data_IF_864726831578
#
_entry.id   IF_864726831578
#
_cell.length_a   1.000
_cell.length_b   1.000
_cell.length_c   1.000
_cell.angle_alpha   90.00
_cell.angle_beta   90.00
_cell.angle_gamma   90.00
#
_symmetry.space_group_name_H-M   'P 1'
#
loop_
_entity.id
_entity.type
_entity.pdbx_description
1 polymer ?
#
# COMPACT_ATOMS: atom_id res chain seq x y z
N UNK A 1 -24.30 23.93 -23.73
CA UNK A 1 -23.90 22.67 -22.65
C UNK A 1 -23.56 21.20 -22.97
N UNK A 2 -22.83 20.96 -24.44
CA UNK A 2 -22.22 19.78 -24.24
C UNK A 2 -20.69 19.67 -23.71
N UNK A 3 -20.01 20.60 -23.92
CA UNK A 3 -18.92 21.43 -23.43
C UNK A 3 -18.58 21.28 -22.06
N UNK A 4 -19.26 21.24 -20.90
CA UNK A 4 -19.32 21.05 -19.46
C UNK A 4 -19.85 19.80 -19.16
N UNK A 5 -20.29 18.82 -20.10
CA UNK A 5 -20.41 17.33 -19.57
C UNK A 5 -19.35 16.54 -20.31
N UNK A 6 -18.39 17.29 -21.15
CA UNK A 6 -17.03 16.58 -21.50
C UNK A 6 -15.87 16.65 -20.88
N UNK A 7 -16.29 18.24 -19.86
CA UNK A 7 -15.25 18.61 -18.94
C UNK A 7 -15.32 17.47 -17.41
N UNK A 8 -16.86 17.34 -17.30
CA UNK A 8 -16.75 16.76 -16.10
C UNK A 8 -16.89 15.35 -15.58
N UNK A 9 -16.24 14.70 -17.48
CA UNK A 9 -16.26 13.07 -17.81
C UNK A 9 -14.73 13.02 -17.69
N UNK A 10 -14.15 14.05 -17.77
CA UNK A 10 -12.49 13.57 -18.07
C UNK A 10 -12.05 14.06 -16.46
N UNK A 11 -12.71 14.81 -15.63
CA UNK A 11 -12.19 15.27 -14.11
C UNK A 11 -12.19 13.80 -13.25
N UNK A 12 -13.42 12.86 -13.15
CA UNK A 12 -13.45 11.65 -12.45
C UNK A 12 -12.56 10.96 -12.72
N UNK A 13 -12.50 10.64 -14.33
CA UNK A 13 -10.98 9.83 -14.77
C UNK A 13 -9.84 10.50 -14.18
N UNK A 14 -9.42 11.77 -14.61
CA UNK A 14 -8.22 12.05 -13.75
C UNK A 14 -8.51 11.53 -12.40
N UNK A 15 -8.94 12.33 -11.65
CA UNK A 15 -9.28 12.02 -10.01
C UNK A 15 -9.01 11.02 -9.61
N UNK A 16 -9.63 9.28 -10.36
CA UNK A 16 -9.58 8.39 -9.69
C UNK A 16 -8.13 7.60 -10.05
N UNK A 17 -7.49 8.19 -11.40
CA UNK A 17 -6.21 7.94 -11.43
C UNK A 17 -5.53 8.83 -10.12
N UNK A 18 -5.43 9.59 -10.00
CA UNK A 18 -4.52 10.56 -9.58
C UNK A 18 -3.79 9.89 -7.90
N UNK A 19 -5.25 9.24 -7.51
CA UNK A 19 -5.75 9.09 -6.18
C UNK A 19 -5.29 7.88 -5.94
N UNK A 20 -5.62 6.86 -6.96
CA UNK A 20 -4.82 5.53 -6.68
C UNK A 20 -3.62 5.24 -6.70
N UNK A 21 -2.72 6.28 -7.90
CA UNK A 21 -1.20 6.38 -8.00
C UNK A 21 -0.66 7.08 -6.01
N UNK A 22 -1.32 8.07 -5.87
CA UNK A 22 -1.41 8.58 -4.28
C UNK A 22 -1.71 7.81 -2.86
N UNK A 23 -2.45 7.24 -3.39
CA UNK A 23 -2.45 5.47 -2.33
C UNK A 23 -2.03 4.59 -2.20
N UNK A 24 -1.33 4.22 -3.31
CA UNK A 24 -0.35 3.26 -3.49
C UNK A 24 1.45 4.01 -3.24
N UNK A 25 1.69 5.19 -3.49
CA UNK A 25 2.34 5.88 -2.89
C UNK A 25 2.61 6.45 -1.34
N UNK A 26 1.55 6.50 -1.13
CA UNK A 26 1.57 6.02 0.49
C UNK A 26 1.83 5.70 1.31
N UNK A 27 1.15 4.17 0.71
CA UNK A 27 1.27 2.71 1.34
C UNK A 27 2.81 2.51 1.24
N UNK A 28 3.48 2.92 -0.17
CA UNK A 28 4.72 2.37 -0.86
C UNK A 28 6.15 2.88 1.04
N UNK A 29 5.47 4.38 1.18
CA UNK A 29 6.07 5.12 2.41
C UNK A 29 5.61 4.49 3.59
N UNK A 30 4.36 4.00 3.60
CA UNK A 30 4.50 3.49 5.06
C UNK A 30 4.70 2.34 4.67
N UNK A 31 5.13 1.43 4.24
CA UNK A 31 6.08 -0.17 4.42
C UNK A 31 7.25 0.34 4.73
N UNK A 32 8.09 1.32 4.02
CA UNK A 32 9.53 1.58 3.70
C UNK A 32 9.40 2.17 5.42
N UNK A 33 8.70 3.00 5.71
CA UNK A 33 8.58 3.63 6.96
C UNK A 33 8.73 2.41 8.27
N UNK A 34 7.83 2.00 8.23
CA UNK A 34 7.49 0.57 8.75
C UNK A 34 9.17 -0.17 9.53
N UNK A 35 10.13 -0.51 7.96
CA UNK A 35 11.14 -1.04 7.48
C UNK A 35 11.92 -0.51 8.78
N UNK A 36 12.57 0.94 8.12
CA UNK A 36 13.06 2.08 8.53
C UNK A 36 13.05 2.01 10.40
N UNK A 37 12.01 1.86 10.41
CA UNK A 37 11.66 1.89 12.40
C UNK A 37 12.03 0.43 12.78
N UNK A 38 11.44 -0.82 12.00
CA UNK A 38 12.03 -2.04 12.89
C UNK A 38 13.53 -2.29 12.66
N UNK A 39 14.63 -1.72 11.61
CA UNK A 39 15.31 -1.79 11.36
C UNK A 39 16.85 -1.16 12.31
N UNK A 40 15.91 -0.01 13.12
CA UNK A 40 16.69 1.40 13.55
C UNK A 40 17.63 1.81 12.50
N UNK A 41 17.58 1.80 10.78
CA UNK A 41 18.20 2.46 10.12
C UNK A 41 18.45 4.16 10.10
N UNK A 42 17.34 4.55 10.90
CA UNK A 42 17.64 5.83 11.34
C UNK A 42 18.30 6.13 12.85
N UNK A 43 19.21 5.20 13.25
CA UNK A 43 20.05 5.03 13.95
C UNK A 43 19.75 4.69 15.58
N UNK A 44 20.35 3.99 16.46
CA UNK A 44 20.27 3.91 17.64
C UNK A 44 19.36 4.63 18.75
N UNK A 45 19.68 6.30 18.81
CA UNK A 45 18.84 7.38 19.20
C UNK A 45 17.48 7.67 18.73
N UNK A 46 17.29 7.41 17.40
CA UNK A 46 16.21 7.51 16.81
C UNK A 46 14.81 7.39 17.60
N UNK A 47 14.65 6.98 19.24
CA UNK A 47 13.22 6.29 19.86
C UNK A 47 12.44 7.30 19.85
N UNK A 48 12.18 8.32 18.89
CA UNK A 48 11.21 9.05 19.22
C UNK A 48 9.93 9.07 18.98
N UNK A 49 8.77 9.16 19.66
CA UNK A 49 7.42 8.87 19.04
C UNK A 49 6.87 9.28 18.10
N UNK A 50 7.75 10.42 17.22
CA UNK A 50 7.12 11.20 15.95
C UNK A 50 7.08 9.84 14.91
N UNK A 51 7.96 9.16 15.24
CA UNK A 51 8.40 8.28 13.95
C UNK A 51 7.07 7.28 14.05
N UNK A 52 6.80 6.80 14.94
CA UNK A 52 5.61 6.49 14.86
C UNK A 52 4.11 7.18 14.39
N UNK A 53 4.32 8.08 14.76
CA UNK A 53 3.01 9.16 14.50
C UNK A 53 3.10 8.77 12.90
N UNK A 54 4.42 9.42 12.07
CA UNK A 54 4.62 9.72 10.60
C UNK A 54 4.14 8.30 10.34
N UNK A 55 4.69 7.11 10.79
CA UNK A 55 4.08 5.76 10.11
C UNK A 55 2.49 5.69 10.37
N UNK A 56 1.52 5.92 11.42
CA UNK A 56 0.65 5.62 11.27
C UNK A 56 -0.14 7.05 10.17
N UNK A 57 0.48 8.20 10.43
CA UNK A 57 -0.57 8.94 9.60
C UNK A 57 -0.20 8.81 8.05
N UNK A 58 0.96 8.19 7.47
CA UNK A 58 0.94 7.27 6.05
C UNK A 58 -0.14 6.27 6.04
N UNK A 59 0.03 5.90 6.51
CA UNK A 59 -1.29 4.43 6.84
C UNK A 59 -2.58 5.09 6.61
N UNK A 60 -2.89 5.77 7.67
CA UNK A 60 -4.46 6.63 7.43
C UNK A 60 -4.43 7.42 6.24
N UNK A 61 -3.42 7.82 5.37
CA UNK A 61 -3.72 8.22 4.47
C UNK A 61 -3.80 7.57 3.87
N UNK A 62 -2.93 6.69 3.50
CA UNK A 62 -3.78 5.53 2.47
C UNK A 62 -4.78 4.91 2.19
N UNK A 63 -5.55 4.70 3.17
CA UNK A 63 -6.40 4.05 3.72
C UNK A 63 -7.66 5.18 3.16
N UNK A 64 -7.44 6.07 3.54
CA UNK A 64 -8.61 7.56 3.02
C UNK A 64 -8.45 7.83 1.63
N UNK A 65 -7.14 7.47 0.89
CA UNK A 65 -6.96 7.38 -0.44
C UNK A 65 -7.22 6.62 -1.33
N UNK A 66 -7.43 5.53 -0.53
CA UNK A 66 -7.96 4.28 -1.20
C UNK A 66 -9.61 4.11 -1.01
N UNK A 67 -10.20 5.10 -0.20
CA UNK A 67 -11.38 5.56 -0.35
C UNK A 67 -11.89 5.99 -1.25
N UNK A 68 -11.05 7.23 -1.43
CA UNK A 68 -11.27 7.97 -2.39
C UNK A 68 -11.21 7.91 -3.50
N UNK A 69 -10.27 6.54 -3.79
CA UNK A 69 -10.18 6.11 -5.46
C UNK A 69 -11.06 5.29 -5.85
N UNK A 70 -12.04 4.56 -4.68
CA UNK A 70 -13.36 3.40 -4.54
C UNK A 70 -14.47 4.55 -5.10
N UNK A 71 -14.31 5.30 -4.64
CA UNK A 71 -15.50 6.65 -4.60
C UNK A 71 -16.14 7.12 -6.18
N UNK A 72 -14.36 7.98 -6.19
CA UNK A 72 -14.41 8.19 -7.17
C UNK A 72 -15.05 7.67 -8.88
N UNK A 73 -14.06 6.37 -8.98
CA UNK A 73 -14.62 5.53 -9.62
C UNK A 73 -16.21 4.97 -9.85
N UNK A 74 -17.00 5.20 -8.71
CA UNK A 74 -18.05 5.03 -8.93
C UNK A 74 -18.83 6.30 -9.59
N UNK A 75 -18.25 7.57 -10.28
CA UNK A 75 -18.52 8.67 -10.29
C UNK A 75 -18.39 8.58 -12.15
N UNK A 76 -17.57 7.73 -12.33
CA UNK A 76 -16.66 7.70 -13.62
C UNK A 76 -17.56 7.16 -14.37
N UNK A 77 -18.22 8.45 -15.47
CA UNK A 77 -19.46 8.24 -16.32
C UNK A 77 -19.26 6.91 -17.23
N UNK A 78 -17.85 6.51 -17.85
CA UNK A 78 -17.40 5.42 -18.67
C UNK A 78 -17.48 4.07 -17.72
N UNK A 79 -16.95 3.91 -16.74
CA UNK A 79 -17.21 2.93 -16.44
C UNK A 79 -18.82 2.21 -16.11
N UNK A 80 -19.45 3.89 -15.93
CA UNK A 80 -20.89 3.52 -15.70
C UNK A 80 -21.97 3.21 -16.73
N UNK A 81 -22.06 3.64 -17.79
CA UNK A 81 -22.08 3.20 -18.78
C UNK A 81 -21.90 1.84 -20.14
N UNK A 82 -20.29 1.92 -20.33
CA UNK A 82 -20.30 0.53 -21.16
C UNK A 82 -20.19 -0.54 -20.27
N UNK A 83 -19.26 -0.81 -18.58
CA UNK A 83 -19.38 -1.76 -18.23
C UNK A 83 -20.39 -2.50 -17.27
N UNK A 84 -21.56 -1.78 -16.84
CA UNK A 84 -22.60 -1.45 -15.91
C UNK A 84 -21.99 -1.40 -14.80
N UNK A 85 -20.98 -0.57 -14.44
CA UNK A 85 -20.37 -0.88 -12.63
C UNK A 85 -21.75 -1.21 -11.77
N UNK A 86 -21.52 -2.04 -11.40
CA UNK A 86 -21.85 -2.63 -9.57
C UNK A 86 -21.36 -2.89 -8.92
N UNK A 87 -21.48 -2.63 -7.22
CA UNK A 87 -21.15 -2.46 -5.97
C UNK A 87 -20.29 -3.70 -5.45
N UNK A 88 -20.75 -4.52 -6.28
CA UNK A 88 -20.42 -6.38 -6.56
C UNK A 88 -18.62 -6.32 -7.09
N UNK A 89 -18.77 -5.37 -8.31
CA UNK A 89 -17.00 -5.45 -8.60
C UNK A 89 -15.96 -4.93 -7.75
N UNK A 90 -16.85 -4.21 -7.24
CA UNK A 90 -15.32 -2.90 -6.43
C UNK A 90 -15.46 -4.15 -5.12
N UNK A 91 -16.10 -4.52 -4.84
CA UNK A 91 -16.05 -5.80 -3.90
C UNK A 91 -15.30 -7.43 -3.48
N UNK A 92 -16.14 -7.93 -5.26
CA UNK A 92 -15.73 -9.54 -5.34
C UNK A 92 -14.56 -9.66 -6.18
N UNK A 93 -13.68 -10.30 -6.16
CA UNK A 93 -12.77 -10.62 -7.08
C UNK A 93 -13.24 -11.09 -8.29
N UNK A 94 -12.47 -10.70 -9.43
CA UNK A 94 -13.50 -11.00 -11.19
C UNK A 94 -14.74 -10.86 -11.21
N UNK A 95 -15.62 -10.10 -9.96
CA UNK A 95 -16.76 -9.77 -10.80
C UNK A 95 -17.15 -8.85 -11.90
N UNK A 96 -16.02 -8.07 -12.07
CA UNK A 96 -15.75 -7.35 -13.58
C UNK A 96 -15.80 -7.61 -14.31
N UNK A 97 -16.36 -7.16 -15.42
CA UNK A 97 -16.27 -7.91 -17.31
C UNK A 97 -14.36 -7.07 -17.27
N UNK A 98 -14.56 -5.93 -16.81
CA UNK A 98 -13.42 -4.80 -17.27
C UNK A 98 -12.16 -5.07 -16.73
N UNK A 99 -11.22 -6.14 -17.00
CA UNK A 99 -9.65 -6.27 -16.55
C UNK A 99 -10.24 -7.13 -15.54
N UNK A 100 -10.61 -8.32 -15.11
CA UNK A 100 -11.12 -8.93 -14.17
C UNK A 100 -10.02 -9.79 -13.26
N UNK A 101 -8.61 -9.74 -13.55
CA UNK A 101 -6.97 -10.06 -12.92
C UNK A 101 -6.95 -8.97 -12.52
N UNK A 102 -6.71 -7.67 -13.15
CA UNK A 102 -5.79 -6.43 -12.46
C UNK A 102 -7.11 -6.27 -11.24
N UNK A 103 -8.30 -6.22 -11.53
CA UNK A 103 -9.38 -5.97 -10.75
C UNK A 103 -9.53 -6.59 -9.34
N UNK A 104 -9.30 -7.74 -9.66
CA UNK A 104 -8.83 -8.87 -8.35
C UNK A 104 -7.35 -8.93 -7.29
N UNK A 105 -6.53 -7.96 -8.26
CA UNK A 105 -5.49 -7.63 -7.14
C UNK A 105 -5.81 -6.58 -6.24
N UNK A 106 -6.63 -5.63 -7.11
CA UNK A 106 -6.69 -4.37 -5.76
C UNK A 106 -7.70 -4.84 -4.89
N UNK A 107 -8.75 -5.67 -5.20
CA UNK A 107 -9.68 -5.97 -4.27
C UNK A 107 -9.04 -6.69 -3.03
N UNK A 108 -8.26 -7.87 -3.57
CA UNK A 108 -7.26 -8.23 -2.52
C UNK A 108 -6.52 -7.56 -1.47
N UNK A 109 -5.91 -6.68 -2.35
CA UNK A 109 -4.80 -5.49 -2.06
C UNK A 109 -5.78 -4.82 -0.57
N UNK A 110 -6.90 -4.31 -0.99
CA UNK A 110 -7.77 -3.83 -0.18
C UNK A 110 -8.31 -4.21 1.06
N UNK A 111 -8.51 -6.17 0.64
CA UNK A 111 -8.93 -6.84 2.07
C UNK A 111 -7.32 -6.62 2.69
N UNK A 112 -6.39 -6.88 2.42
CA UNK A 112 -4.90 -6.70 3.36
C UNK A 112 -5.01 -5.68 3.67
N UNK A 113 -5.42 -4.46 2.96
CA UNK A 113 -5.00 -2.95 3.69
C UNK A 113 -6.12 -2.99 5.24
N UNK A 114 -7.38 -3.72 4.96
CA UNK A 114 -8.25 -3.56 6.12
C UNK A 114 -8.11 -4.20 6.76
N UNK A 115 -7.28 -5.61 6.70
CA UNK A 115 -6.94 -6.46 8.07
C UNK A 115 -5.63 -5.84 8.89
N UNK A 116 -4.76 -4.89 7.76
CA UNK A 116 -3.96 -4.92 8.85
C UNK A 116 -3.50 -3.33 9.90
N UNK A 117 -4.88 -2.76 9.05
CA UNK A 117 -5.16 -1.10 9.59
C UNK A 117 -6.51 -1.80 10.88
N UNK A 118 -6.85 -2.37 10.83
CA UNK A 118 -8.15 -2.82 11.79
C UNK A 118 -6.96 -3.12 13.35
N UNK A 119 -6.06 -4.27 12.68
CA UNK A 119 -5.56 -4.90 13.74
C UNK A 119 -4.64 -3.92 14.46
N UNK A 120 -4.04 -3.15 13.37
CA UNK A 120 -3.42 -1.66 14.22
C UNK A 120 -4.20 -1.24 15.03
N UNK A 121 -5.15 -0.32 14.74
CA UNK A 121 -5.71 0.43 15.73
C UNK A 121 -6.25 -0.21 16.78
N UNK A 122 -6.92 -2.26 16.95
CA UNK A 122 -6.99 -2.38 18.02
C UNK A 122 -5.74 -3.34 18.61
N UNK A 123 -4.61 -2.78 18.35
CA UNK A 123 -3.31 -3.58 18.38
C UNK A 123 -3.54 -3.68 20.23
N UNK A 124 -3.53 -2.63 21.10
CA UNK A 124 -3.68 -2.95 22.23
C UNK A 124 -4.52 -3.86 23.27
N UNK A 125 -5.59 -4.51 22.61
CA UNK A 125 -6.26 -5.25 22.61
C UNK A 125 -6.31 -6.69 22.15
N UNK A 126 -4.92 -7.20 20.98
CA UNK A 126 -4.58 -8.37 20.55
C UNK A 126 -3.64 -8.91 20.92
N UNK A 127 -3.24 -9.99 20.84
CA UNK A 127 -2.09 -10.65 21.36
C UNK A 127 -0.71 -10.44 20.35
N UNK A 128 0.10 -10.01 20.68
CA UNK A 128 1.45 -9.27 19.79
C UNK A 128 2.01 -10.42 19.05
N UNK A 129 1.52 -11.33 18.96
CA UNK A 129 1.84 -12.74 18.19
C UNK A 129 1.44 -12.42 17.05
N UNK A 130 -0.26 -12.32 17.19
CA UNK A 130 -1.27 -12.42 16.31
C UNK A 130 -1.45 -10.88 15.48
N UNK A 131 -1.09 -9.98 16.13
CA UNK A 131 -0.73 -8.51 15.49
C UNK A 131 0.28 -8.14 14.96
N UNK A 132 1.34 -9.03 14.68
CA UNK A 132 2.86 -8.84 14.15
C UNK A 132 2.45 -9.90 13.13
N UNK A 133 1.70 -11.00 13.03
CA UNK A 133 1.47 -11.42 11.83
C UNK A 133 0.65 -11.54 10.86
N UNK A 134 -0.57 -10.39 11.54
CA UNK A 134 -1.37 -10.00 10.36
C UNK A 134 -0.55 -8.65 9.81
N UNK A 135 -0.11 -8.16 10.85
CA UNK A 135 1.37 -6.56 9.96
C UNK A 135 1.88 -6.87 9.53
N UNK A 136 2.84 -8.43 9.34
CA UNK A 136 3.68 -8.56 8.19
C UNK A 136 2.66 -9.10 6.66
N UNK A 137 1.03 -8.97 7.08
CA UNK A 137 0.65 -8.99 5.40
C UNK A 137 0.66 -7.66 4.81
N UNK A 138 1.05 -6.22 4.81
CA UNK A 138 1.56 -5.84 4.48
C UNK A 138 2.60 -5.18 3.15
N UNK A 139 3.47 -6.73 3.52
CA UNK A 139 4.17 -7.35 1.91
C UNK A 139 3.53 -7.70 0.80
N UNK A 140 2.67 -8.49 1.18
CA UNK A 140 2.07 -9.24 0.11
C UNK A 140 0.12 -8.21 -0.58
N UNK A 141 0.32 -6.78 0.51
CA UNK A 141 -0.24 -5.97 0.24
C UNK A 141 -0.11 -5.12 -0.64
N UNK A 142 1.52 -4.76 -0.09
CA UNK A 142 1.95 -4.15 -0.88
C UNK A 142 2.12 -4.49 -2.42
N UNK A 143 2.66 -5.53 -2.60
CA UNK A 143 2.82 -6.29 -3.89
C UNK A 143 1.76 -6.60 -4.89
N UNK A 144 0.33 -6.74 -4.09
CA UNK A 144 -0.65 -6.81 -4.96
C UNK A 144 -1.09 -5.36 -5.59
N UNK A 145 -0.67 -4.48 -4.59
CA UNK A 145 -1.43 -2.82 -4.67
C UNK A 145 -0.34 -2.27 -6.09
N UNK A 146 1.06 -2.86 -6.14
CA UNK A 146 1.58 -2.69 -7.10
C UNK A 146 1.50 -3.13 -8.57
N UNK A 147 0.88 -4.75 -8.34
CA UNK A 147 0.59 -5.56 -9.42
C UNK A 147 -0.78 -4.97 -10.15
N UNK A 148 -1.81 -4.49 -9.26
CA UNK A 148 -2.84 -3.67 -9.99
C UNK A 148 -2.46 -2.53 -10.15
N UNK A 149 -1.35 -1.18 -9.91
CA UNK A 149 -1.11 -0.10 -10.59
C UNK A 149 -0.93 -0.12 -11.69
N UNK A 150 0.04 -1.57 -11.62
CA UNK A 150 1.03 -1.88 -13.02
C UNK A 150 0.00 -2.52 -14.53
N UNK A 151 -1.16 -2.80 -14.00
CA UNK A 151 -2.37 -3.60 -14.76
C UNK A 151 -3.03 -3.47 -14.96
N UNK A 152 -3.56 -2.56 -14.17
CA UNK A 152 -5.17 -2.06 -14.44
C UNK A 152 -5.25 -0.41 -15.08
N UNK A 153 -4.20 0.31 -14.58
CA UNK A 153 -4.16 1.76 -15.11
C UNK A 153 -3.65 1.84 -16.37
N UNK A 154 -3.63 2.78 -17.51
CA UNK A 154 -3.36 2.89 -18.87
C UNK A 154 -2.14 3.07 -18.70
N UNK A 155 -1.48 4.15 -17.57
CA UNK A 155 -0.50 4.84 -17.05
C UNK A 155 1.11 3.92 -17.21
N UNK A 156 0.77 2.76 -17.08
CA UNK A 156 1.37 1.74 -17.16
C UNK A 156 3.30 1.92 -17.88
N UNK A 157 2.95 2.62 -19.05
CA UNK A 157 3.79 3.21 -19.52
C UNK A 157 4.54 4.17 -19.66
N UNK A 158 4.19 4.88 -18.47
CA UNK A 158 4.50 6.61 -17.87
C UNK A 158 5.99 6.13 -17.19
N UNK A 159 6.90 6.41 -17.68
CA UNK A 159 8.43 6.33 -17.22
C UNK A 159 8.73 6.89 -15.74
N UNK A 160 8.01 7.97 -15.06
CA UNK A 160 7.93 8.15 -13.62
C UNK A 160 7.31 7.30 -12.52
N UNK A 161 5.85 6.81 -13.18
CA UNK A 161 5.36 5.81 -12.63
C UNK A 161 6.10 4.26 -12.36
N UNK A 162 6.83 3.98 -13.78
CA UNK A 162 7.91 2.59 -13.66
C UNK A 162 9.34 2.98 -12.84
N UNK A 163 9.85 4.09 -13.11
CA UNK A 163 10.89 4.78 -11.84
C UNK A 163 10.40 4.78 -10.76
N UNK A 164 9.21 5.23 -10.35
CA UNK A 164 8.74 5.23 -8.42
C UNK A 164 8.72 3.51 -8.19
N UNK A 165 7.84 2.82 -9.19
CA UNK A 165 7.98 1.38 -8.65
C UNK A 165 8.74 0.99 -8.85
N UNK A 166 9.92 0.70 -9.59
CA UNK A 166 11.44 -0.33 -9.63
C UNK A 166 11.94 0.47 -8.15
N UNK A 167 12.10 1.73 -7.89
CA UNK A 167 12.85 2.78 -6.96
C UNK A 167 12.15 1.91 -5.16
N UNK A 168 11.21 2.16 -4.93
CA UNK A 168 9.97 1.62 -4.04
C UNK A 168 10.48 0.21 -4.06
N UNK A 169 10.50 -0.30 -4.98
CA UNK A 169 10.05 -2.19 -5.04
C UNK A 169 11.74 -2.59 -4.49
N UNK A 170 12.78 -1.92 -5.19
CA UNK A 170 14.22 -2.06 -4.92
C UNK A 170 14.56 -1.66 -3.44
N UNK A 171 13.72 -0.73 -3.15
CA UNK A 171 13.95 0.01 -1.52
C UNK A 171 13.45 -1.15 -0.65
N UNK A 172 11.74 -1.60 -0.65
CA UNK A 172 11.45 -2.63 0.34
C UNK A 172 12.54 -4.08 0.02
N UNK A 173 12.68 -4.08 -1.21
CA UNK A 173 13.82 -5.51 -0.91
C UNK A 173 14.88 -5.56 -0.31
N UNK A 174 15.49 -4.26 -0.30
CA UNK A 174 16.63 -4.30 -0.04
C UNK A 174 16.86 -4.03 1.62
N UNK A 175 15.88 -3.34 1.87
CA UNK A 175 15.24 -2.97 3.57
C UNK A 175 14.82 -4.34 4.28
N UNK A 176 14.41 -5.01 3.17
CA UNK A 176 13.68 -6.66 4.12
C UNK A 176 14.59 -7.70 3.93
N UNK A 177 15.83 -7.57 3.54
CA UNK A 177 17.12 -8.35 3.06
C UNK A 177 18.01 -8.01 4.33
N UNK A 178 18.08 -6.57 4.67
CA UNK A 178 19.03 -5.99 5.61
C UNK A 178 18.49 -6.37 6.77
N UNK A 179 16.62 -6.45 7.07
CA UNK A 179 15.99 -6.66 8.31
C UNK A 179 16.51 -8.61 8.82
N UNK A 180 16.68 -9.16 8.13
CA UNK A 180 16.77 -10.37 8.08
C UNK A 180 18.16 -10.94 8.22
N UNK A 181 19.17 -9.80 7.13
CA UNK A 181 20.76 -10.85 7.76
C UNK A 181 21.45 -9.26 8.21
N UNK A 182 20.99 -8.63 8.92
CA UNK A 182 21.69 -7.11 9.61
C UNK A 182 21.96 -7.27 10.74
N UNK A 183 22.99 -6.70 10.88
CA UNK A 183 23.89 -7.08 12.47
C UNK A 183 22.95 -6.99 14.01
N UNK A 184 22.13 -8.13 13.99
CA UNK A 184 21.28 -8.52 15.13
C UNK A 184 21.59 -9.68 15.85
N UNK A 185 22.31 -10.29 15.59
CA UNK A 185 22.78 -11.61 16.01
C UNK A 185 24.33 -12.08 16.34
N UNK A 186 25.29 -10.93 15.58
CA UNK A 186 26.60 -11.37 15.81
C UNK A 186 27.10 -10.96 16.83
N UNK A 187 26.87 -9.73 17.23
CA UNK A 187 27.56 -9.26 18.88
C UNK A 187 27.05 -10.37 20.29
N UNK A 188 25.71 -10.40 20.47
CA UNK A 188 25.85 -11.20 21.24
C UNK A 188 26.25 -12.68 21.15
N UNK A 189 27.30 -12.91 20.20
CA UNK A 189 27.99 -14.49 20.17
C UNK A 189 29.48 -14.23 20.50
N UNK A 190 29.65 -13.01 20.77
CA UNK A 190 31.13 -12.29 21.02
C UNK A 190 30.98 -12.05 22.26
N UNK A 191 29.99 -11.99 22.76
CA UNK A 191 29.84 -11.22 24.46
C UNK A 191 30.12 -12.64 25.57
N UNK A 192 29.34 -13.67 24.90
CA UNK A 192 28.94 -14.93 25.55
C UNK A 192 30.50 -15.69 25.79
N UNK A 193 31.68 -15.44 25.01
CA UNK A 193 33.33 -15.99 25.27
C UNK A 193 33.62 -15.58 26.94
N UNK A 194 33.98 -17.07 27.42
CA UNK A 194 34.16 -16.32 28.91
C UNK A 194 35.99 -15.70 28.33
N UNK A 195 36.29 -14.89 29.35
CA UNK A 195 37.46 -14.31 28.88
C UNK A 195 38.19 -15.23 29.89
N UNK A 196 39.67 -15.77 28.86
CA UNK A 196 40.35 -16.53 29.62
C UNK A 196 41.25 -15.77 30.65
#
# INVERSE_FOLDING_TARGET
MTTVVFGATKVWWYVSRATGVVAWALLALAVLWGLALSTRALGRKTSAPWLLDVHRFLGGLAVIFTIVHFVTLSFDPWMSSEYGYSISQAFIPFASEWKPGPMAWGIVAFYFLLAVEFTSLFKNRLPQKFWRGVHLASYPLYAMATIHLLTAGSDNQNPLLRWSVLVTVGAVVFFTVYRIVGPGRVESVKQSSPKK
#
